data_IF_926571892942
#
_entry.id   IF_926571892942
#
_cell.length_a   1.000
_cell.length_b   1.000
_cell.length_c   1.000
_cell.angle_alpha   90.00
_cell.angle_beta   90.00
_cell.angle_gamma   90.00
#
_symmetry.space_group_name_H-M   'P 1'
#
loop_
_entity.id
_entity.type
_entity.pdbx_description
1 polymer ?
#
# COMPACT_ATOMS: atom_id res chain seq x y z
N UNK A 1 -16.40 -19.87 21.29
CA UNK A 1 -15.22 -20.14 19.63
C UNK A 1 -16.33 -19.91 18.51
N UNK A 2 -17.34 -20.29 18.07
CA UNK A 2 -18.57 -20.44 17.28
C UNK A 2 -18.55 -19.12 16.67
N UNK A 3 -18.42 -17.89 17.19
CA UNK A 3 -18.19 -16.52 16.55
C UNK A 3 -17.14 -16.25 15.97
N UNK A 4 -15.75 -16.87 16.43
CA UNK A 4 -14.72 -16.83 15.48
C UNK A 4 -14.08 -16.87 14.67
N UNK A 5 -15.03 -18.27 14.04
CA UNK A 5 -14.61 -19.40 13.50
C UNK A 5 -16.21 -18.40 12.44
N UNK A 6 -17.05 -18.16 12.55
CA UNK A 6 -17.59 -17.06 11.44
C UNK A 6 -17.41 -15.91 10.96
N UNK A 7 -16.67 -15.15 11.58
CA UNK A 7 -15.67 -13.90 11.01
C UNK A 7 -14.88 -14.51 10.42
N UNK A 8 -13.95 -15.66 10.84
CA UNK A 8 -12.75 -15.74 9.76
C UNK A 8 -14.00 -16.48 8.63
N UNK A 9 -14.56 -17.14 8.64
CA UNK A 9 -15.17 -17.89 7.13
C UNK A 9 -15.51 -16.52 6.57
N UNK A 10 -16.25 -15.36 7.24
CA UNK A 10 -16.67 -14.12 6.42
C UNK A 10 -15.44 -13.68 5.66
N UNK A 11 -14.20 -13.28 6.37
CA UNK A 11 -13.39 -12.77 5.54
C UNK A 11 -12.78 -13.79 4.93
N UNK A 12 -12.53 -14.81 4.65
CA UNK A 12 -11.82 -15.59 3.69
C UNK A 12 -12.57 -15.72 2.57
N UNK A 13 -13.88 -15.65 2.94
CA UNK A 13 -14.72 -15.56 1.41
C UNK A 13 -14.59 -15.09 0.95
N UNK A 14 -14.91 -13.36 1.38
CA UNK A 14 -14.32 -11.89 0.97
C UNK A 14 -13.02 -11.71 0.15
N UNK A 15 -12.42 -12.60 0.64
CA UNK A 15 -11.03 -12.39 -0.02
C UNK A 15 -10.57 -13.51 -0.77
N UNK A 16 -11.51 -14.63 -1.07
CA UNK A 16 -11.61 -16.27 -1.93
C UNK A 16 -11.12 -15.59 -3.47
N UNK A 17 -12.15 -14.50 -3.93
CA UNK A 17 -11.83 -14.37 -5.43
C UNK A 17 -10.23 -14.26 -5.57
N UNK A 18 -9.76 -13.19 -4.59
CA UNK A 18 -8.68 -12.56 -4.83
C UNK A 18 -7.46 -13.70 -4.80
N UNK A 19 -7.60 -14.23 -3.65
CA UNK A 19 -6.70 -14.93 -3.25
C UNK A 19 -6.63 -16.87 -4.52
N UNK A 20 -7.57 -17.04 -4.92
CA UNK A 20 -7.34 -18.14 -5.96
C UNK A 20 -7.41 -18.40 -7.26
N UNK A 21 -7.47 -16.96 -7.66
CA UNK A 21 -7.65 -16.82 -9.40
C UNK A 21 -6.08 -16.11 -9.58
N UNK A 22 -5.44 -16.25 -10.62
CA UNK A 22 -4.46 -16.05 -11.45
C UNK A 22 -4.36 -14.49 -11.45
N UNK A 23 -3.58 -13.99 -11.19
CA UNK A 23 -3.50 -12.41 -11.82
C UNK A 23 -2.28 -12.20 -12.59
N UNK A 24 -2.90 -11.48 -13.70
CA UNK A 24 -1.83 -10.97 -14.76
C UNK A 24 -1.28 -9.85 -14.66
N UNK A 25 -0.45 -8.96 -14.06
CA UNK A 25 -0.06 -7.34 -14.02
C UNK A 25 0.68 -7.61 -15.14
N UNK A 26 0.20 -6.26 -15.62
CA UNK A 26 0.60 -6.10 -17.22
C UNK A 26 1.16 -4.41 -16.70
N UNK A 27 2.57 -3.96 -16.97
CA UNK A 27 3.18 -2.41 -16.92
C UNK A 27 3.46 -2.53 -18.08
N UNK A 28 3.95 -2.65 -19.24
CA UNK A 28 3.97 -2.45 -20.35
C UNK A 28 4.07 -1.10 -20.63
N UNK A 29 3.31 -0.34 -20.50
CA UNK A 29 2.93 1.04 -20.76
C UNK A 29 4.04 1.75 -19.79
N UNK A 30 4.00 1.31 -18.29
CA UNK A 30 4.53 2.60 -17.40
C UNK A 30 6.25 2.05 -17.79
N UNK A 31 7.10 0.86 -18.22
CA UNK A 31 8.11 0.74 -18.71
C UNK A 31 8.22 1.99 -20.01
N UNK A 32 7.93 1.69 -20.71
CA UNK A 32 7.77 2.88 -22.21
C UNK A 32 7.41 4.38 -21.77
N UNK A 33 6.65 4.88 -20.90
CA UNK A 33 6.73 5.95 -20.51
C UNK A 33 8.12 5.93 -19.44
N UNK A 34 8.99 5.36 -19.23
CA UNK A 34 9.56 5.37 -18.33
C UNK A 34 11.06 6.02 -19.06
N UNK A 35 11.31 4.87 -20.18
CA UNK A 35 12.07 5.26 -21.57
C UNK A 35 12.20 6.36 -22.17
N UNK A 36 10.51 7.01 -22.31
CA UNK A 36 10.62 8.20 -23.16
C UNK A 36 10.44 9.05 -22.18
N UNK A 37 10.64 9.29 -20.98
CA UNK A 37 10.63 10.16 -20.11
C UNK A 37 12.23 10.52 -19.57
N UNK A 38 12.93 9.14 -19.63
CA UNK A 38 14.57 9.17 -19.73
C UNK A 38 15.01 9.86 -20.96
N UNK A 39 14.63 10.47 -21.80
CA UNK A 39 15.02 11.24 -23.21
C UNK A 39 14.54 12.41 -22.64
N UNK A 40 13.86 12.97 -22.02
CA UNK A 40 13.45 14.13 -21.84
C UNK A 40 14.25 14.97 -21.06
N UNK A 41 15.13 16.83 -21.33
CA UNK A 41 15.86 16.97 -20.41
C UNK A 41 15.62 17.21 -19.48
N UNK A 42 14.41 17.54 -18.65
CA UNK A 42 13.47 17.68 -17.23
C UNK A 42 13.71 16.48 -16.67
N UNK A 43 13.76 15.05 -16.98
CA UNK A 43 13.54 14.11 -16.69
C UNK A 43 14.49 14.02 -15.10
N UNK A 44 15.35 14.62 -14.54
CA UNK A 44 15.55 14.76 -13.44
C UNK A 44 14.59 15.25 -12.34
N UNK A 45 14.07 15.92 -12.75
CA UNK A 45 12.85 16.74 -12.12
C UNK A 45 12.06 15.80 -11.44
N UNK A 46 11.76 14.65 -12.34
CA UNK A 46 10.56 13.94 -12.28
C UNK A 46 10.76 12.62 -12.29
N UNK A 47 10.90 11.98 -10.72
CA UNK A 47 11.08 10.48 -10.51
C UNK A 47 10.00 9.80 -10.35
N UNK A 48 9.82 9.51 -11.92
CA UNK A 48 8.27 8.16 -12.12
C UNK A 48 8.68 6.95 -12.02
N UNK A 49 10.22 6.56 -11.59
CA UNK A 49 10.69 5.09 -11.32
C UNK A 49 10.61 4.97 -10.30
N UNK A 50 9.47 3.86 -9.94
CA UNK A 50 8.85 3.18 -8.48
C UNK A 50 9.71 2.35 -7.78
N UNK A 51 10.56 1.86 -8.60
CA UNK A 51 11.73 1.03 -8.24
C UNK A 51 12.61 1.60 -7.80
N UNK A 52 13.03 2.78 -7.22
CA UNK A 52 14.46 3.94 -7.02
C UNK A 52 13.89 4.08 -5.44
N UNK A 53 12.09 3.52 -4.85
CA UNK A 53 11.45 4.31 -3.79
C UNK A 53 12.12 2.90 -2.55
N UNK A 54 12.27 4.19 -1.58
CA UNK A 54 12.52 3.61 0.10
C UNK A 54 11.14 3.33 0.61
N UNK A 55 10.77 1.84 -0.09
CA UNK A 55 9.10 1.45 0.42
C UNK A 55 8.61 1.25 1.59
N UNK A 56 10.13 1.34 2.29
CA UNK A 56 9.62 1.12 4.15
C UNK A 56 9.22 2.59 4.50
N UNK A 57 10.07 3.38 4.16
CA UNK A 57 10.17 5.01 4.38
C UNK A 57 8.71 5.74 3.77
N UNK A 58 8.45 5.37 2.36
CA UNK A 58 7.14 5.50 1.77
C UNK A 58 5.98 5.20 2.36
N UNK A 59 5.52 4.05 3.02
CA UNK A 59 4.68 3.02 3.36
C UNK A 59 4.23 3.60 4.49
N UNK A 60 5.32 3.76 5.71
CA UNK A 60 5.37 4.21 6.55
C UNK A 60 4.60 5.48 6.96
N UNK A 61 5.50 6.65 5.70
CA UNK A 61 4.72 8.03 6.05
C UNK A 61 3.66 8.22 4.90
N UNK A 62 2.87 7.26 4.21
CA UNK A 62 1.68 7.31 3.74
C UNK A 62 0.72 6.81 4.98
N UNK A 63 0.54 5.64 5.37
CA UNK A 63 -0.13 5.55 6.56
C UNK A 63 0.43 6.73 7.61
N UNK A 64 1.10 7.05 8.23
CA UNK A 64 0.92 8.09 8.94
C UNK A 64 0.19 9.42 8.47
N UNK A 65 0.30 9.78 7.21
CA UNK A 65 -0.58 10.63 7.08
C UNK A 65 -2.08 10.38 7.21
N UNK A 66 -2.35 9.26 6.47
CA UNK A 66 -3.69 8.91 6.39
C UNK A 66 -4.41 8.87 8.12
N UNK A 67 -3.82 8.46 9.14
CA UNK A 67 -3.49 8.13 10.19
C UNK A 67 -3.95 9.86 10.94
N UNK A 68 -3.09 10.96 10.81
CA UNK A 68 -2.97 11.83 10.94
C UNK A 68 -3.81 13.11 10.71
N UNK A 69 -4.37 12.69 8.88
CA UNK A 69 -4.99 13.83 8.16
C UNK A 69 -6.56 13.69 7.80
N UNK A 70 -6.56 12.16 7.26
CA UNK A 70 -8.38 11.86 7.37
C UNK A 70 -9.06 11.00 8.89
N UNK A 71 -7.74 10.14 9.11
CA UNK A 71 -8.71 9.65 10.27
C UNK A 71 -8.69 10.41 11.74
N UNK A 72 -7.97 11.14 11.75
CA UNK A 72 -7.87 12.69 12.67
C UNK A 72 -6.97 11.65 14.00
N UNK A 73 -6.78 10.47 13.37
CA UNK A 73 -5.73 10.07 15.01
C UNK A 73 -4.43 10.74 15.54
N UNK A 74 -4.26 11.23 16.04
CA UNK A 74 -2.88 11.98 16.68
C UNK A 74 -1.58 10.71 17.09
N UNK A 75 -0.39 11.21 16.79
CA UNK A 75 0.86 10.33 16.63
C UNK A 75 1.03 9.95 18.18
N UNK A 76 0.30 10.81 19.26
CA UNK A 76 0.40 10.49 20.46
C UNK A 76 -0.96 8.97 21.03
N UNK A 77 -1.75 8.56 20.11
CA UNK A 77 -2.05 7.57 20.35
C UNK A 77 -1.71 6.21 19.95
N UNK A 78 -0.55 6.28 19.13
CA UNK A 78 0.50 5.03 18.69
C UNK A 78 0.83 4.30 19.60
N UNK A 79 1.12 5.09 21.32
CA UNK A 79 1.26 3.80 22.25
C UNK A 79 0.13 3.14 22.26
N UNK A 80 -0.90 3.32 22.29
CA UNK A 80 -2.44 2.77 22.69
C UNK A 80 -2.53 2.13 21.40
N UNK A 81 -2.67 2.25 20.73
CA UNK A 81 -3.07 1.57 19.46
C UNK A 81 -2.00 0.53 19.38
N UNK A 82 -0.40 0.18 19.16
CA UNK A 82 0.69 -0.59 19.83
C UNK A 82 -0.03 -1.86 20.44
N UNK A 83 -0.34 -1.23 21.81
CA UNK A 83 -0.76 -2.15 22.72
C UNK A 83 -1.98 -2.95 22.82
N UNK A 84 -2.64 -2.19 21.55
CA UNK A 84 -4.20 -3.20 21.30
C UNK A 84 -3.69 -4.43 20.61
N UNK A 85 -2.36 -4.43 19.64
CA UNK A 85 -2.56 -4.89 18.78
C UNK A 85 -1.74 -6.36 19.06
N UNK A 86 -0.75 -5.89 20.17
CA UNK A 86 -0.01 -7.18 21.16
C UNK A 86 -1.26 -7.94 22.21
#
# INVERSE_FOLDING_TARGET
>A
MLNVTKRFERAARTGEFFAVNQWNFQDDNMHQLLENVKTATDSHNFNIDITTLNWDSYVYKYILGIRNYILKDHPDSLTRARKRLL
#
